data_IF_772763202967
#
_entry.id   IF_772763202967
#
_cell.length_a   1.000
_cell.length_b   1.000
_cell.length_c   1.000
_cell.angle_alpha   90.00
_cell.angle_beta   90.00
_cell.angle_gamma   90.00
#
_symmetry.space_group_name_H-M   'P 1'
#
loop_
_entity.id
_entity.type
_entity.pdbx_description
1 polymer ?
#
# COMPACT_ATOMS: atom_id res chain seq x y z
N UNK A 1 -8.02 -9.61 -18.98
CA UNK A 1 -8.54 -8.65 -19.30
C UNK A 1 -10.61 -9.06 -19.03
N UNK A 2 -10.57 -10.13 -18.35
CA UNK A 2 -11.93 -10.29 -18.62
C UNK A 2 -12.72 -9.61 -16.92
N UNK A 3 -13.76 -9.44 -17.06
CA UNK A 3 -14.32 -9.29 -15.53
C UNK A 3 -14.44 -10.39 -14.58
N UNK A 4 -14.25 -9.82 -12.91
CA UNK A 4 -14.00 -10.77 -12.35
C UNK A 4 -15.24 -11.85 -12.17
N UNK A 5 -15.24 -13.10 -11.79
CA UNK A 5 -16.11 -13.77 -11.21
C UNK A 5 -16.50 -14.12 -10.11
N UNK A 6 -17.72 -14.06 -9.63
CA UNK A 6 -17.92 -14.23 -8.41
C UNK A 6 -18.09 -16.05 -8.28
N UNK A 7 -17.30 -16.73 -7.46
CA UNK A 7 -17.69 -18.19 -8.07
C UNK A 7 -17.76 -18.94 -5.93
N UNK A 8 -18.08 -19.84 -5.80
CA UNK A 8 -18.07 -20.36 -4.50
C UNK A 8 -16.91 -20.84 -4.68
N UNK A 9 -15.87 -21.27 -3.60
CA UNK A 9 -14.76 -21.81 -3.43
C UNK A 9 -14.73 -22.68 -1.71
N UNK A 10 -13.80 -23.87 -2.24
CA UNK A 10 -13.70 -24.18 -1.06
C UNK A 10 -12.42 -23.61 -0.31
N UNK A 11 -12.52 -23.51 1.04
CA UNK A 11 -11.49 -23.08 1.77
C UNK A 11 -10.91 -24.38 2.81
N UNK A 12 -9.75 -24.60 2.74
CA UNK A 12 -9.04 -25.72 3.72
C UNK A 12 -9.15 -25.09 5.16
N UNK A 13 -8.52 -26.29 6.26
CA UNK A 13 -8.23 -26.03 7.56
C UNK A 13 -7.50 -25.22 7.71
N UNK A 14 -6.94 -24.75 8.32
CA UNK A 14 -5.76 -23.77 8.92
C UNK A 14 -4.70 -25.05 8.92
N UNK A 15 -3.26 -24.72 8.36
CA UNK A 15 -2.13 -25.23 8.84
C UNK A 15 -1.88 -24.59 10.00
N UNK A 16 -0.67 -25.51 10.58
CA UNK A 16 0.14 -25.14 11.70
C UNK A 16 0.28 -24.04 12.06
N UNK A 17 0.73 -22.98 11.35
CA UNK A 17 1.00 -21.24 11.58
C UNK A 17 -0.23 -20.77 10.59
N UNK A 18 -1.52 -20.99 10.47
CA UNK A 18 -2.30 -20.36 9.16
C UNK A 18 -3.85 -19.74 10.32
N UNK A 19 -4.08 -19.08 9.65
CA UNK A 19 -5.03 -18.51 10.96
C UNK A 19 -6.40 -18.11 9.20
N UNK A 20 -7.24 -18.50 10.15
CA UNK A 20 -8.74 -18.27 9.17
C UNK A 20 -9.06 -16.85 9.66
N UNK A 21 -9.32 -16.11 9.07
CA UNK A 21 -10.22 -14.80 9.09
C UNK A 21 -11.56 -14.89 8.30
N UNK A 22 -12.25 -14.21 8.95
CA UNK A 22 -13.50 -13.42 8.04
C UNK A 22 -13.48 -12.27 7.53
N UNK A 23 -13.53 -11.86 6.52
CA UNK A 23 -13.50 -10.67 6.16
C UNK A 23 -14.31 -9.15 6.23
N UNK A 24 -13.77 -8.24 6.99
CA UNK A 24 -14.90 -7.34 7.41
C UNK A 24 -15.20 -6.25 6.29
N UNK A 25 -14.19 -5.75 5.35
CA UNK A 25 -13.51 -4.92 4.63
C UNK A 25 -12.34 -5.67 3.39
N UNK A 26 -12.39 -5.12 2.09
CA UNK A 26 -10.78 -4.93 1.48
C UNK A 26 -11.08 -3.78 0.43
N UNK A 27 -10.12 -2.68 0.52
CA UNK A 27 -9.84 -1.75 0.12
C UNK A 27 -9.43 -2.42 -1.64
N UNK A 28 -9.95 -1.65 -2.77
CA UNK A 28 -9.62 -1.90 -3.89
C UNK A 28 -8.16 -0.96 -4.61
N UNK A 29 -6.91 -1.51 -4.86
CA UNK A 29 -6.19 -1.03 -4.96
C UNK A 29 -5.53 -1.32 -6.29
N UNK A 30 -4.88 -0.11 -7.41
CA UNK A 30 -4.36 -0.61 -8.32
C UNK A 30 -3.53 -1.04 -8.80
N UNK A 31 -2.77 -2.07 -7.51
CA UNK A 31 -2.14 -3.07 -7.89
C UNK A 31 -2.89 -4.42 -8.19
N UNK A 32 -4.21 -4.56 -7.65
CA UNK A 32 -4.78 -5.50 -7.89
C UNK A 32 -5.66 -5.30 -9.20
N UNK A 33 -5.51 -4.33 -9.71
CA UNK A 33 -5.94 -3.64 -11.18
C UNK A 33 -4.83 -4.35 -12.68
N UNK A 34 -3.25 -3.90 -11.54
CA UNK A 34 -1.93 -4.46 -12.40
C UNK A 34 -2.49 -5.96 -12.52
N UNK A 35 -3.08 -6.65 -11.54
CA UNK A 35 -2.56 -8.03 -11.83
C UNK A 35 -4.00 -8.83 -12.77
N UNK A 36 -4.56 -7.90 -12.62
CA UNK A 36 -6.37 -8.41 -13.23
C UNK A 36 -6.01 -8.07 -15.00
N UNK A 37 -5.50 -7.18 -15.17
CA UNK A 37 -4.67 -6.21 -16.83
C UNK A 37 -3.99 -7.43 -17.07
N UNK A 38 -2.53 -8.48 -16.41
CA UNK A 38 -1.87 -8.73 -16.71
C UNK A 38 -0.66 -8.30 -16.94
N UNK A 39 -0.41 -6.88 -16.92
CA UNK A 39 0.53 -5.82 -16.06
C UNK A 39 1.67 -6.81 -15.70
N UNK A 40 1.46 -7.46 -14.10
CA UNK A 40 2.35 -8.57 -13.90
C UNK A 40 1.80 -9.55 -13.70
N UNK A 41 2.62 -10.68 -13.84
CA UNK A 41 1.99 -11.85 -14.50
C UNK A 41 1.80 -12.62 -12.95
N UNK A 42 0.36 -13.19 -12.88
CA UNK A 42 0.14 -14.55 -11.74
C UNK A 42 -0.31 -15.34 -12.47
N UNK A 43 -0.36 -17.24 -11.51
CA UNK A 43 -0.98 -17.92 -11.63
C UNK A 43 -2.26 -18.15 -11.87
N UNK A 44 -3.21 -18.18 -12.84
CA UNK A 44 -4.42 -18.29 -13.28
C UNK A 44 -5.14 -19.63 -12.89
N UNK A 45 -6.12 -19.73 -12.03
CA UNK A 45 -7.71 -18.85 -11.59
C UNK A 45 -6.92 -18.57 -10.13
N UNK A 46 -6.92 -17.66 -9.74
CA UNK A 46 -6.70 -16.27 -8.65
C UNK A 46 -8.21 -15.82 -8.22
N UNK A 47 -7.88 -15.80 -6.65
CA UNK A 47 -8.51 -14.77 -6.32
C UNK A 47 -8.01 -13.26 -5.96
N UNK A 48 -7.84 -12.23 -5.99
CA UNK A 48 -7.56 -11.36 -5.97
C UNK A 48 -7.79 -10.17 -4.36
N UNK A 49 -7.22 -9.26 -4.16
CA UNK A 49 -7.83 -8.24 -2.74
C UNK A 49 -6.45 -8.76 -2.09
N UNK A 50 -5.90 -7.41 -1.80
CA UNK A 50 -4.73 -7.64 -0.69
C UNK A 50 -4.93 -6.08 0.46
N UNK A 51 -6.14 -6.04 0.44
CA UNK A 51 -6.23 -4.33 1.70
C UNK A 51 -7.31 -4.87 2.41
N UNK A 52 -7.11 -5.67 3.59
CA UNK A 52 -8.11 -5.98 4.32
C UNK A 52 -8.12 -6.16 5.61
N UNK A 53 -8.55 -5.78 6.37
CA UNK A 53 -9.26 -6.18 7.44
C UNK A 53 -10.61 -7.46 7.89
N UNK A 54 -10.45 -7.99 9.51
CA UNK A 54 -11.70 -8.50 10.03
C UNK A 54 -11.10 -9.32 10.84
N UNK A 55 -11.84 -10.19 11.45
CA UNK A 55 -11.94 -11.14 12.63
C UNK A 55 -11.47 -12.60 12.69
N UNK A 56 -10.44 -13.04 13.20
CA UNK A 56 -10.23 -14.53 13.38
C UNK A 56 -10.82 -15.01 14.18
N UNK A 57 -11.30 -16.38 13.13
CA UNK A 57 -12.36 -17.34 13.44
C UNK A 57 -12.09 -18.51 13.86
N UNK A 58 -10.08 -19.00 13.12
CA UNK A 58 -9.97 -19.89 13.19
C UNK A 58 -8.45 -19.84 13.16
N UNK A 59 -7.39 -20.55 14.45
CA UNK A 59 -5.96 -20.49 14.61
C UNK A 59 -5.85 -22.11 14.13
N UNK A 60 -4.72 -22.12 13.69
CA UNK A 60 -3.42 -23.15 13.46
C UNK A 60 -3.08 -23.53 15.13
N UNK A 61 -2.43 -24.79 15.39
CA UNK A 61 -1.84 -25.40 16.35
C UNK A 61 -0.55 -24.58 16.87
N UNK A 62 0.20 -23.94 15.98
CA UNK A 62 1.23 -23.59 16.23
C UNK A 62 1.32 -21.28 16.25
N UNK A 63 0.01 -21.49 15.77
CA UNK A 63 -0.33 -19.72 15.87
C UNK A 63 -0.39 -18.86 17.51
N UNK A 64 0.31 -17.56 17.59
CA UNK A 64 0.93 -17.36 18.85
C UNK A 64 0.86 -15.79 18.07
N UNK A 65 0.64 -15.36 16.97
CA UNK A 65 0.45 -13.74 17.36
C UNK A 65 -1.36 -13.21 17.29
N UNK A 66 -2.11 -14.03 17.62
CA UNK A 66 -3.29 -14.05 17.05
C UNK A 66 -4.26 -14.68 17.89
N UNK A 67 -5.87 -15.06 17.86
CA UNK A 67 -6.12 -15.45 18.89
C UNK A 67 -7.63 -15.57 18.10
N UNK A 68 -9.07 -16.76 18.53
CA UNK A 68 -10.03 -16.49 17.80
C UNK A 68 -10.85 -14.98 18.40
N UNK A 69 -11.49 -14.46 17.46
CA UNK A 69 -12.49 -13.33 17.98
C UNK A 69 -11.46 -11.79 17.97
N UNK A 70 -9.89 -11.93 17.93
CA UNK A 70 -9.15 -10.76 17.57
C UNK A 70 -9.71 -10.00 16.24
N UNK A 71 -9.97 -8.63 16.33
CA UNK A 71 -9.49 -7.70 15.16
C UNK A 71 -8.46 -7.92 14.63
N UNK A 72 -7.95 -7.88 12.90
CA UNK A 72 -6.55 -8.14 12.52
C UNK A 72 -7.07 -7.40 10.69
N UNK A 73 -5.45 -6.52 11.01
CA UNK A 73 -4.82 -5.89 9.56
C UNK A 73 -4.48 -7.29 8.71
N UNK A 74 -4.02 -7.01 7.68
CA UNK A 74 -3.56 -8.16 6.67
C UNK A 74 -2.89 -7.47 6.10
N UNK A 75 -1.35 -7.91 5.53
CA UNK A 75 -0.10 -7.39 4.98
C UNK A 75 0.43 -8.00 4.10
N UNK A 76 0.71 -7.83 2.74
CA UNK A 76 1.42 -8.77 1.69
C UNK A 76 2.59 -8.07 2.00
N UNK A 77 3.30 -7.99 3.19
CA UNK A 77 4.52 -8.14 3.12
C UNK A 77 4.82 -9.37 4.13
N UNK A 78 3.90 -10.48 4.24
CA UNK A 78 4.01 -11.44 5.04
C UNK A 78 6.07 -11.77 5.11
N UNK A 79 6.29 -12.29 6.23
CA UNK A 79 7.68 -12.30 6.57
C UNK A 79 7.93 -13.86 7.59
N UNK A 80 9.32 -14.46 7.19
CA UNK A 80 9.72 -15.82 7.85
C UNK A 80 10.32 -15.53 9.21
N UNK A 81 10.74 -14.33 9.53
CA UNK A 81 11.25 -13.67 11.24
C UNK A 81 12.47 -14.23 11.36
N UNK A 82 13.44 -14.52 10.22
CA UNK A 82 14.79 -15.40 10.60
C UNK A 82 15.77 -15.26 9.03
N UNK A 83 15.18 -14.71 8.06
CA UNK A 83 16.36 -14.62 7.07
C UNK A 83 16.94 -13.17 7.33
N UNK A 84 18.07 -12.81 6.50
CA UNK A 84 19.08 -11.40 6.59
C UNK A 84 17.92 -10.45 6.82
N UNK A 85 17.00 -10.40 6.25
CA UNK A 85 16.33 -9.02 5.78
C UNK A 85 15.42 -8.78 6.95
N UNK A 86 14.97 -9.80 8.20
CA UNK A 86 13.86 -10.17 8.92
C UNK A 86 14.84 -9.40 10.17
N UNK A 87 15.70 -10.37 10.32
CA UNK A 87 16.88 -10.06 11.10
C UNK A 87 17.66 -8.72 11.55
N UNK A 88 17.43 -8.18 10.44
CA UNK A 88 18.20 -6.71 9.92
C UNK A 88 17.45 -5.78 10.46
N UNK A 89 15.93 -5.70 10.35
CA UNK A 89 14.77 -5.08 10.57
C UNK A 89 14.82 -4.40 9.32
N UNK A 90 14.34 -5.52 8.59
CA UNK A 90 14.02 -4.82 6.86
C UNK A 90 12.84 -5.87 6.41
N UNK A 91 12.08 -6.12 7.17
CA UNK A 91 11.36 -7.45 6.85
C UNK A 91 10.05 -6.92 5.98
N UNK A 92 9.65 -6.00 5.17
CA UNK A 92 9.38 -6.28 3.70
C UNK A 92 9.90 -5.69 2.98
N UNK A 93 11.46 -6.49 2.91
CA UNK A 93 12.30 -7.04 2.02
C UNK A 93 11.87 -8.47 1.84
N UNK A 94 11.56 -9.40 2.99
CA UNK A 94 11.40 -10.53 3.43
C UNK A 94 10.81 -11.48 1.82
N UNK A 95 11.26 -12.42 1.34
CA UNK A 95 10.36 -13.06 -0.14
C UNK A 95 9.93 -13.71 0.67
N UNK A 96 9.24 -14.33 2.14
CA UNK A 96 8.09 -15.02 2.59
C UNK A 96 8.17 -16.38 2.42
N UNK A 97 9.35 -16.92 2.39
CA UNK A 97 8.99 -18.04 1.31
C UNK A 97 8.06 -19.32 2.34
N UNK A 98 9.04 -19.07 3.62
CA UNK A 98 8.05 -20.16 4.95
C UNK A 98 6.91 -19.40 5.17
N UNK A 99 6.22 -18.83 4.23
CA UNK A 99 4.55 -18.20 5.04
C UNK A 99 4.20 -18.75 3.77
N UNK A 100 4.35 -19.57 2.93
CA UNK A 100 3.78 -20.55 1.74
C UNK A 100 3.53 -21.84 1.81
N UNK A 101 2.65 -22.36 1.84
CA UNK A 101 2.36 -23.96 1.97
C UNK A 101 3.59 -24.45 1.02
N UNK A 102 4.40 -25.58 1.14
CA UNK A 102 5.41 -26.41 0.44
C UNK A 102 4.65 -26.66 -0.97
N UNK A 103 5.02 -26.76 -1.95
CA UNK A 103 5.06 -27.22 -3.47
C UNK A 103 4.53 -28.80 -3.06
N UNK A 104 3.10 -28.82 -3.64
CA UNK A 104 2.53 -30.21 -3.27
C UNK A 104 2.07 -30.69 -2.46
N UNK A 105 1.74 -29.44 -1.58
CA UNK A 105 0.49 -29.38 -0.37
C UNK A 105 -0.54 -29.16 -0.96
N UNK A 106 -1.68 -29.42 -0.46
CA UNK A 106 -2.92 -29.06 -0.55
C UNK A 106 -3.29 -27.57 -0.25
N UNK A 107 -3.77 -26.97 -1.73
CA UNK A 107 -4.08 -25.56 -2.04
C UNK A 107 -5.05 -24.75 -0.96
N UNK A 108 -4.63 -23.63 -0.17
CA UNK A 108 -5.86 -22.95 0.64
C UNK A 108 -7.06 -22.99 0.04
N UNK A 109 -7.11 -22.60 -1.25
CA UNK A 109 -8.17 -22.48 -2.02
C UNK A 109 -8.72 -23.53 -3.04
N UNK A 110 -9.51 -23.75 -3.34
CA UNK A 110 -9.82 -25.06 -4.42
C UNK A 110 -11.44 -24.46 -4.86
N UNK A 111 -11.64 -25.32 -6.21
CA UNK A 111 -13.06 -25.34 -6.28
C UNK A 111 -13.73 -26.22 -5.92
N UNK A 112 -15.27 -26.65 -6.15
CA UNK A 112 -15.48 -27.84 -5.59
C UNK A 112 -15.58 -29.16 -6.32
N UNK A 113 -14.95 -29.02 -7.41
CA UNK A 113 -13.47 -29.75 -8.21
C UNK A 113 -12.48 -30.51 -7.82
N UNK A 114 -11.98 -30.07 -6.86
CA UNK A 114 -10.76 -29.86 -6.57
C UNK A 114 -9.57 -29.46 -6.62
N UNK A 115 -10.05 -28.38 -8.08
CA UNK A 115 -8.90 -28.06 -8.58
C UNK A 115 -8.12 -26.56 -8.01
N UNK A 116 -7.18 -26.27 -8.40
CA UNK A 116 -6.15 -25.47 -7.18
C UNK A 116 -6.94 -24.02 -7.44
N UNK A 117 -7.28 -23.09 -6.74
CA UNK A 117 -7.12 -21.86 -7.08
C UNK A 117 -5.83 -21.15 -6.08
N UNK A 118 -5.52 -20.38 -7.05
CA UNK A 118 -3.96 -19.55 -6.42
C UNK A 118 -4.63 -18.18 -5.75
N UNK A 119 -3.81 -18.39 -4.54
CA UNK A 119 -3.87 -16.42 -3.74
C UNK A 119 -2.72 -15.04 -4.67
N UNK A 120 -3.49 -14.44 -4.96
CA UNK A 120 -3.17 -13.26 -5.02
C UNK A 120 -2.26 -12.70 -3.37
N UNK A 121 -0.86 -11.99 -3.86
CA UNK A 121 -0.02 -11.79 -2.38
C UNK A 121 -0.12 -12.81 -1.13
N UNK A 122 -0.30 -13.77 -1.25
CA UNK A 122 -1.33 -15.17 -0.53
C UNK A 122 -2.29 -14.38 0.66
N UNK A 123 -2.72 -13.48 0.49
CA UNK A 123 -3.82 -12.76 1.16
C UNK A 123 -5.32 -13.34 0.20
N UNK A 124 -5.88 -12.99 -0.59
CA UNK A 124 -6.84 -13.22 -1.34
C UNK A 124 -8.24 -13.02 -0.72
N UNK A 125 -7.84 -11.63 -0.40
CA UNK A 125 -8.85 -10.88 0.34
C UNK A 125 -10.80 -10.27 -0.52
N UNK A 126 -10.44 -10.38 -1.50
CA UNK A 126 -11.69 -10.28 -2.60
C UNK A 126 -12.47 -11.31 -2.18
N UNK A 127 -12.72 -12.19 -0.91
CA UNK A 127 -13.62 -12.93 -0.38
C UNK A 127 -13.81 -12.61 1.11
N UNK A 128 -15.52 -13.33 1.30
CA UNK A 128 -16.31 -13.93 2.91
C UNK A 128 -14.69 -14.43 4.13
N UNK A 129 -13.85 -15.27 3.41
CA UNK A 129 -12.84 -15.83 4.14
C UNK A 129 -11.50 -15.73 3.41
N UNK A 130 -10.58 -15.47 4.11
CA UNK A 130 -9.41 -15.13 3.76
C UNK A 130 -8.57 -16.56 4.81
N UNK A 131 -8.00 -18.05 4.17
CA UNK A 131 -6.76 -18.45 4.81
C UNK A 131 -5.29 -17.79 4.41
N UNK A 132 -4.73 -17.23 5.97
CA UNK A 132 -3.29 -16.47 5.58
C UNK A 132 -2.49 -17.09 6.46
N UNK A 133 -0.75 -17.18 6.22
CA UNK A 133 0.26 -17.52 7.07
C UNK A 133 -0.02 -16.31 8.97
N UNK A 134 0.51 -16.57 9.74
CA UNK A 134 0.12 -15.50 11.08
C UNK A 134 1.03 -14.66 10.71
N UNK A 135 2.18 -14.43 10.14
CA UNK A 135 2.97 -13.49 9.57
C UNK A 135 2.00 -12.29 8.46
N UNK A 136 0.89 -12.91 7.72
CA UNK A 136 1.02 -11.94 7.52
C UNK A 136 -0.72 -11.44 7.59
N UNK A 137 -0.78 -11.11 9.12
CA UNK A 137 -1.76 -10.10 9.83
C UNK A 137 -1.32 -9.30 11.18
N UNK A 138 -1.79 -8.57 11.70
CA UNK A 138 -1.33 -8.46 12.88
C UNK A 138 -2.54 -7.65 13.82
N UNK A 139 -3.00 -8.17 14.26
CA UNK A 139 -4.01 -7.91 15.85
C UNK A 139 -3.84 -6.14 15.98
N UNK A 140 -5.02 -5.89 15.59
CA UNK A 140 -5.33 -3.96 15.86
C UNK A 140 -6.65 -3.92 17.57
N UNK A 141 -6.55 -2.54 17.70
CA UNK A 141 -7.39 -2.23 18.73
C UNK A 141 -9.38 -2.46 18.06
N UNK A 142 -9.53 -3.53 18.68
CA UNK A 142 -10.63 -3.78 18.68
C UNK A 142 -12.28 -2.65 18.64
N UNK A 143 -12.23 -1.91 18.89
CA UNK A 143 -12.70 -0.42 18.38
C UNK A 143 -12.56 0.10 17.31
N UNK A 144 -11.52 -0.13 16.52
CA UNK A 144 -11.12 0.19 15.02
C UNK A 144 -12.29 -0.52 14.46
N UNK A 145 -13.04 0.75 13.53
CA UNK A 145 -13.85 0.74 12.36
C UNK A 145 -13.04 -0.35 11.23
N UNK A 146 -13.30 -1.74 11.05
CA UNK A 146 -12.34 -2.52 9.88
C UNK A 146 -12.83 -2.07 8.83
N UNK A 147 -13.85 -1.27 7.93
CA UNK A 147 -13.83 -0.87 6.86
C UNK A 147 -12.90 0.47 7.10
N UNK A 148 -12.29 1.40 7.91
CA UNK A 148 -11.63 2.07 8.06
C UNK A 148 -9.82 1.07 8.09
N UNK A 149 -9.99 0.20 9.08
CA UNK A 149 -8.38 -0.49 9.36
C UNK A 149 -8.18 -1.14 7.64
N UNK A 150 -9.03 -1.74 7.10
CA UNK A 150 -8.57 -2.63 5.95
C UNK A 150 -7.82 -1.35 4.68
N UNK A 151 -7.56 -0.41 4.76
CA UNK A 151 -7.09 0.57 4.26
C UNK A 151 -5.69 0.75 5.09
N UNK A 152 -5.34 0.27 5.99
CA UNK A 152 -3.93 0.37 6.62
C UNK A 152 -3.18 -0.74 6.05
N UNK A 153 -3.89 -1.75 5.40
CA UNK A 153 -3.35 -2.87 4.98
C UNK A 153 -2.55 -2.85 3.79
N UNK A 154 -2.73 -1.89 2.85
CA UNK A 154 -1.83 -1.71 1.65
C UNK A 154 -1.38 0.16 1.77
N UNK A 155 -2.55 0.84 1.25
CA UNK A 155 -2.25 2.21 0.95
C UNK A 155 -1.26 2.55 2.20
N UNK A 156 -1.87 3.20 3.28
CA UNK A 156 -1.85 3.98 4.20
C UNK A 156 -0.55 3.55 4.57
N UNK A 157 -0.38 1.99 5.24
CA UNK A 157 1.41 1.63 5.21
C UNK A 157 2.38 1.82 4.41
N UNK A 158 1.85 1.87 3.15
CA UNK A 158 2.99 2.49 1.96
C UNK A 158 3.42 3.17 2.05
N UNK A 159 2.08 4.66 1.93
CA UNK A 159 2.08 5.98 2.15
C UNK A 159 3.23 6.45 3.58
N UNK A 160 2.50 6.15 4.71
CA UNK A 160 3.17 6.40 6.34
C UNK A 160 4.17 5.77 6.07
N UNK A 161 4.74 4.18 6.07
CA UNK A 161 6.15 3.63 6.38
C UNK A 161 7.34 4.45 5.63
N UNK A 162 6.79 5.02 4.22
CA UNK A 162 7.69 5.89 3.17
C UNK A 162 7.85 7.02 3.92
N UNK A 163 7.06 7.86 4.36
CA UNK A 163 7.22 8.98 5.36
C UNK A 163 8.04 8.87 6.60
N UNK A 164 8.15 7.79 7.41
CA UNK A 164 8.25 7.82 8.78
C UNK A 164 9.80 6.46 8.52
N UNK A 165 9.69 5.43 7.94
CA UNK A 165 10.88 4.50 7.76
C UNK A 165 11.86 4.64 6.36
N UNK A 166 11.29 4.84 5.22
CA UNK A 166 12.17 5.18 4.37
C UNK A 166 13.15 6.33 4.18
N UNK A 167 12.44 7.81 4.39
CA UNK A 167 12.86 8.97 4.08
C UNK A 167 12.93 9.76 5.15
N UNK A 168 12.36 8.92 6.53
CA UNK A 168 12.43 9.48 7.96
C UNK A 168 12.24 11.07 8.41
N UNK A 169 11.14 11.32 7.96
CA UNK A 169 11.06 12.92 7.78
C UNK A 169 11.39 13.24 8.91
N UNK A 170 11.94 14.27 9.33
CA UNK A 170 12.11 15.36 10.49
C UNK A 170 11.29 16.72 10.14
N UNK A 171 10.86 16.98 11.45
CA UNK A 171 10.27 18.30 11.11
C UNK A 171 10.64 19.65 10.98
N UNK A 172 10.32 20.20 9.83
CA UNK A 172 10.59 21.15 9.37
C UNK A 172 11.01 21.08 7.93
N UNK A 173 11.20 19.81 7.88
CA UNK A 173 11.84 19.49 6.21
C UNK A 173 10.42 19.66 4.72
N UNK A 174 10.81 19.50 3.96
CA UNK A 174 10.26 19.74 2.69
C UNK A 174 9.98 18.23 1.64
N UNK A 175 8.32 18.46 1.75
CA UNK A 175 7.84 16.99 1.18
C UNK A 175 6.89 17.24 -0.27
N UNK A 176 7.97 16.55 -1.28
CA UNK A 176 6.30 16.98 -2.62
C UNK A 176 5.93 15.25 -2.82
N UNK A 177 4.86 15.41 -2.99
CA UNK A 177 4.02 13.99 -3.28
C UNK A 177 3.02 14.12 -4.65
N UNK A 178 3.99 12.97 -5.69
CA UNK A 178 3.40 12.85 -7.12
C UNK A 178 2.46 12.06 -7.31
N UNK A 179 1.36 12.46 -7.27
CA UNK A 179 0.12 11.29 -7.32
C UNK A 179 -0.57 11.26 -6.11
N UNK A 180 -2.02 12.30 -5.76
CA UNK A 180 -2.77 12.39 -5.09
C UNK A 180 -3.81 11.55 -4.71
N UNK A 181 -3.67 10.08 -5.04
CA UNK A 181 -4.61 8.61 -5.18
C UNK A 181 -3.71 8.13 -3.94
N UNK A 182 -2.49 7.20 -4.64
CA UNK A 182 -2.16 6.51 -3.42
C UNK A 182 -1.02 7.40 -2.50
N UNK A 183 -0.41 8.61 -3.27
CA UNK A 183 -0.33 9.55 -2.21
C UNK A 183 -0.45 10.45 -1.16
N UNK A 184 -1.36 10.09 -1.34
CA UNK A 184 -3.10 11.01 0.15
C UNK A 184 -2.45 10.57 1.47
N UNK A 185 -1.97 9.06 1.71
CA UNK A 185 -2.01 8.41 3.09
C UNK A 185 0.32 9.09 3.55
N UNK A 186 0.75 9.74 2.03
CA UNK A 186 2.24 10.11 2.78
C UNK A 186 1.94 11.73 2.79
N UNK A 187 0.80 12.44 2.66
CA UNK A 187 0.75 13.84 2.61
C UNK A 187 0.18 13.71 3.76
N UNK A 188 -1.12 13.08 4.49
CA UNK A 188 -1.26 13.46 5.59
C UNK A 188 -0.13 12.58 6.96
N UNK A 189 0.72 11.66 6.82
CA UNK A 189 1.90 11.13 6.99
C UNK A 189 2.92 12.24 7.27
N UNK A 190 3.16 13.14 6.29
CA UNK A 190 3.92 14.07 6.72
C UNK A 190 3.67 15.63 7.22
N UNK A 191 2.38 15.66 7.34
CA UNK A 191 2.04 16.65 8.28
C UNK A 191 1.79 15.93 9.75
N UNK A 192 1.66 14.52 10.05
CA UNK A 192 2.11 14.08 11.43
C UNK A 192 3.67 13.96 11.45
N UNK A 193 4.55 14.18 10.82
CA UNK A 193 6.45 13.76 10.79
C UNK A 193 6.46 15.51 11.31
N UNK A 194 5.32 16.22 11.33
CA UNK A 194 5.78 17.93 11.17
C UNK A 194 6.79 18.80 9.90
N UNK A 195 6.24 17.83 8.56
CA UNK A 195 7.02 18.78 7.65
C UNK A 195 6.95 20.23 7.59
N UNK A 196 7.75 20.75 7.08
CA UNK A 196 7.45 22.15 7.31
C UNK A 196 6.61 22.66 5.93
N UNK A 197 6.93 22.20 4.57
CA UNK A 197 6.17 22.24 3.46
C UNK A 197 5.50 20.88 2.67
N UNK A 198 4.64 20.90 2.27
CA UNK A 198 3.95 19.69 1.77
C UNK A 198 3.08 19.70 0.49
N UNK A 199 3.53 19.83 -0.56
CA UNK A 199 3.53 19.83 -2.07
C UNK A 199 3.08 18.77 -2.32
N UNK A 200 1.31 18.74 -2.80
CA UNK A 200 0.62 17.83 -3.34
C UNK A 200 0.25 17.98 -5.31
N UNK A 201 1.45 17.42 -5.59
CA UNK A 201 1.28 17.42 -7.25
C UNK A 201 0.56 16.41 -8.03
N UNK A 202 -0.66 16.42 -8.69
CA UNK A 202 -1.45 15.93 -9.25
C UNK A 202 -2.66 16.48 -10.79
N UNK A 203 -2.49 15.36 -11.48
CA UNK A 203 -3.64 16.78 -12.43
C UNK A 203 -4.65 17.15 -11.91
N UNK A 204 -5.37 16.58 -11.10
CA UNK A 204 -7.01 16.27 -10.96
C UNK A 204 -7.46 17.76 -9.86
N UNK A 205 -7.82 18.13 -10.21
CA UNK A 205 -7.83 19.35 -9.31
C UNK A 205 -8.67 19.19 -7.90
N UNK A 206 -9.31 18.09 -8.08
CA UNK A 206 -10.64 17.40 -7.01
C UNK A 206 -9.53 16.51 -6.05
N UNK A 207 -8.51 15.95 -6.67
CA UNK A 207 -7.50 15.27 -5.96
C UNK A 207 -6.60 16.21 -5.13
N UNK A 208 -5.95 17.45 -5.57
CA UNK A 208 -5.37 17.99 -4.95
C UNK A 208 -5.92 18.94 -4.10
N UNK A 209 -7.42 19.27 -3.85
CA UNK A 209 -8.65 19.71 -2.81
C UNK A 209 -8.35 18.49 -1.99
N UNK A 210 -8.25 16.81 -2.02
CA UNK A 210 -8.28 16.15 -1.06
C UNK A 210 -6.70 16.35 -0.27
N UNK A 211 -6.10 16.40 -1.06
CA UNK A 211 -4.87 16.84 -0.36
C UNK A 211 -4.75 17.90 0.18
N UNK A 212 -4.75 19.24 0.27
CA UNK A 212 -5.20 20.20 1.18
C UNK A 212 -5.92 19.79 2.18
N UNK A 213 -6.79 18.69 2.41
CA UNK A 213 -7.49 18.43 3.29
C UNK A 213 -6.87 17.31 4.58
N UNK A 214 -5.91 17.04 3.98
CA UNK A 214 -4.97 15.98 4.15
C UNK A 214 -4.01 16.63 4.92
N UNK A 215 -3.76 17.92 4.73
CA UNK A 215 -2.81 18.78 5.06
C UNK A 215 -1.34 19.08 4.12
N UNK A 216 -1.43 19.41 2.71
CA UNK A 216 -1.07 19.66 1.75
C UNK A 216 -0.57 20.89 2.05
N UNK A 217 0.38 21.74 1.84
CA UNK A 217 0.52 23.70 2.28
C UNK A 217 0.39 24.17 1.00
N UNK A 218 0.34 23.33 -0.39
CA UNK A 218 0.70 23.99 -1.63
C UNK A 218 0.24 22.70 -2.30
N UNK A 219 -0.58 23.13 -3.77
CA UNK A 219 -0.51 22.11 -4.70
C UNK A 219 0.09 22.68 -6.09
N UNK A 220 0.21 21.95 -7.49
CA UNK A 220 0.89 22.00 -8.30
C UNK A 220 -0.07 20.83 -9.17
N UNK A 221 -0.13 21.47 -10.39
CA UNK A 221 -0.66 20.63 -11.61
C UNK A 221 0.27 19.87 -11.99
N UNK A 222 0.42 18.64 -11.89
CA UNK A 222 1.62 17.51 -12.04
C UNK A 222 2.00 17.24 -13.94
N UNK A 223 0.75 18.03 -14.63
CA UNK A 223 1.26 18.10 -15.89
C UNK A 223 1.14 19.59 -16.75
N UNK A 224 1.64 20.69 -16.06
CA UNK A 224 1.82 22.10 -16.08
C UNK A 224 3.42 21.35 -16.53
N UNK A 225 3.97 21.84 -18.18
CA UNK A 225 5.02 21.56 -18.26
C UNK A 225 6.58 22.68 -17.76
N UNK A 226 6.24 23.24 -16.68
CA UNK A 226 7.14 23.63 -15.32
C UNK A 226 6.59 22.75 -14.26
N UNK A 227 6.10 22.48 -14.05
CA UNK A 227 5.49 21.40 -12.69
C UNK A 227 6.62 21.49 -12.04
N UNK A 228 7.79 20.97 -12.41
CA UNK A 228 9.38 20.96 -11.62
C UNK A 228 9.53 22.30 -10.80
N UNK A 229 9.52 23.56 -11.70
CA UNK A 229 10.06 24.69 -11.82
C UNK A 229 9.19 25.23 -10.37
N UNK A 230 7.31 25.09 -10.59
CA UNK A 230 7.12 25.25 -9.39
C UNK A 230 6.76 24.66 -7.92
N UNK A 231 7.50 23.64 -8.23
CA UNK A 231 8.02 23.14 -6.81
C UNK A 231 9.08 23.94 -6.18
N UNK A 232 10.21 23.29 -7.13
CA UNK A 232 10.99 24.53 -6.74
C UNK A 232 11.46 26.08 -6.32
N UNK A 233 10.30 26.53 -7.03
CA UNK A 233 9.96 28.28 -6.65
C UNK A 233 9.36 28.17 -5.43
N UNK A 234 8.12 27.36 -4.72
CA UNK A 234 7.94 27.46 -3.74
C UNK A 234 8.71 26.73 -2.21
N UNK A 235 9.45 26.43 -2.79
CA UNK A 235 10.44 25.11 -1.55
C UNK A 235 11.70 26.62 -1.56
N UNK A 236 11.97 27.04 -2.38
CA UNK A 236 13.06 28.69 -2.62
C UNK A 236 14.47 27.30 -2.63
N UNK A 237 14.22 26.55 -3.41
CA UNK A 237 15.83 25.58 -4.16
C UNK A 237 15.19 24.18 -4.42
N UNK A 238 13.92 23.61 -4.16
CA UNK A 238 13.78 21.92 -4.31
C UNK A 238 13.07 21.47 -3.03
N UNK A 239 12.69 20.49 -3.14
CA UNK A 239 12.44 19.62 -1.77
C UNK A 239 13.30 18.76 -1.42
N UNK A 240 13.46 18.26 0.62
CA UNK A 240 14.28 17.25 0.61
C UNK A 240 13.80 15.96 0.21
N UNK A 241 12.56 15.29 -0.18
CA UNK A 241 11.77 14.53 -0.02
C UNK A 241 10.91 14.42 -1.62
N UNK A 242 11.00 13.74 -2.21
CA UNK A 242 9.67 13.45 -3.69
C UNK A 242 9.55 12.42 -3.15
N UNK A 243 8.10 12.09 -3.24
CA UNK A 243 7.45 10.58 -3.43
C UNK A 243 6.59 11.10 -4.77
N UNK A 244 7.09 9.36 -5.24
CA UNK A 244 6.17 9.00 -6.45
C UNK A 244 5.37 7.79 -6.23
N UNK A 245 3.78 8.22 -6.79
CA UNK A 245 3.05 7.54 -5.81
C UNK A 245 2.02 7.10 -7.05
N UNK A 246 2.67 7.22 -8.32
CA UNK A 246 1.70 7.53 -9.41
C UNK A 246 1.80 5.82 -10.62
N UNK A 247 3.70 5.49 -10.23
CA UNK A 247 4.10 4.46 -10.98
C UNK A 247 4.24 4.72 -12.36
N UNK A 248 4.63 6.28 -12.86
CA UNK A 248 4.95 6.32 -14.35
C UNK A 248 6.47 6.97 -14.58
N UNK A 249 7.66 6.60 -15.20
CA UNK A 249 8.31 7.33 -15.65
C UNK A 249 8.76 8.62 -15.80
N UNK A 250 7.51 9.46 -15.94
CA UNK A 250 7.19 10.87 -15.92
C UNK A 250 7.41 11.21 -14.65
N UNK A 251 6.70 10.96 -14.03
CA UNK A 251 6.27 11.31 -12.33
C UNK A 251 7.88 10.56 -11.30
N UNK A 252 7.90 9.94 -12.15
CA UNK A 252 9.48 9.55 -11.14
C UNK A 252 10.01 10.67 -11.70
N UNK A 253 10.89 10.98 -12.66
CA UNK A 253 11.70 12.25 -13.57
C UNK A 253 11.01 13.44 -12.57
N UNK A 254 9.70 13.99 -12.40
CA UNK A 254 9.09 15.10 -11.74
C UNK A 254 10.01 14.91 -10.52
N UNK A 255 9.74 13.90 -9.69
CA UNK A 255 9.87 13.35 -8.47
C UNK A 255 11.75 14.32 -8.31
N UNK A 256 12.09 13.86 -9.34
CA UNK A 256 14.20 13.74 -9.28
C UNK A 256 14.11 15.49 -9.55
N UNK A 257 13.48 16.28 -10.57
CA UNK A 257 13.82 17.14 -10.94
C UNK A 257 13.32 18.63 -9.90
N UNK A 258 12.14 17.94 -9.06
CA UNK A 258 12.06 18.76 -8.03
C UNK A 258 13.08 18.23 -6.72
N UNK A 259 13.91 18.18 -6.74
CA UNK A 259 14.70 17.82 -5.37
C UNK A 259 15.57 18.77 -5.42
N UNK A 260 16.05 19.56 -3.95
CA UNK A 260 16.98 19.81 -3.60
C UNK A 260 18.45 19.41 -3.83
N UNK A 261 19.66 20.03 -3.80
CA UNK A 261 20.87 19.52 -4.03
C UNK A 261 20.46 18.40 -2.58
N UNK A 262 21.31 17.23 -2.41
CA UNK A 262 21.30 16.75 -1.58
C UNK A 262 19.54 15.45 -1.39
N UNK A 263 18.66 16.11 -2.11
CA UNK A 263 17.56 15.27 -1.75
C UNK A 263 17.39 13.63 -2.02
N UNK A 264 16.06 13.77 -2.06
CA UNK A 264 15.84 11.89 -1.73
C UNK A 264 14.58 11.64 -2.63
N UNK A 265 14.50 11.15 -4.02
CA UNK A 265 13.07 11.06 -4.80
C UNK A 265 13.10 8.98 -3.93
N UNK A 266 11.82 9.10 -3.75
CA UNK A 266 11.40 7.77 -3.97
C UNK A 266 10.52 6.99 -4.40
N UNK A 267 10.16 6.23 -4.80
CA UNK A 267 9.48 5.29 -5.66
C UNK A 267 8.41 4.79 -4.78
N UNK A 268 7.16 4.89 -4.90
CA UNK A 268 5.87 3.90 -4.46
C UNK A 268 5.41 3.55 -5.38
N UNK A 269 4.83 3.98 -6.61
CA UNK A 269 3.85 3.66 -7.78
C UNK A 269 4.53 2.13 -8.04
N UNK A 270 3.83 1.07 -8.59
CA UNK A 270 4.29 0.12 -9.38
C UNK A 270 4.23 0.39 -10.99
N UNK A 271 5.44 0.47 -11.08
CA UNK A 271 5.98 1.13 -12.98
C UNK A 271 5.99 -0.39 -13.75
N UNK A 272 5.25 -0.35 -14.74
CA UNK A 272 5.28 -1.76 -15.60
C UNK A 272 7.01 -1.63 -15.49
N UNK A 273 6.89 -3.71 -15.66
CA UNK A 273 8.95 -4.19 -15.32
C UNK A 273 9.59 -3.50 -16.68
N UNK A 274 8.96 -2.94 -17.69
CA UNK A 274 9.99 -2.58 -18.96
C UNK A 274 10.79 -0.85 -18.88
N UNK A 275 9.89 -0.30 -17.46
CA UNK A 275 10.07 0.92 -17.71
C UNK A 275 10.78 1.33 -16.40
N UNK A 276 11.69 2.83 -16.82
CA UNK A 276 13.13 2.83 -16.14
C UNK A 276 12.55 4.36 -15.93
N UNK A 277 13.23 5.10 -15.07
CA UNK A 277 13.24 6.49 -14.72
C UNK A 277 14.58 7.14 -14.65
N UNK A 278 14.65 8.22 -15.94
CA UNK A 278 16.03 8.53 -16.23
C UNK A 278 16.46 9.69 -15.22
N UNK A 279 17.59 9.68 -14.64
CA UNK A 279 18.33 10.52 -14.02
C UNK A 279 19.56 11.35 -14.65
N UNK A 280 19.56 12.69 -14.88
CA UNK A 280 20.51 13.56 -15.07
C UNK A 280 21.87 12.95 -14.33
N UNK A 281 22.89 13.01 -15.02
CA UNK A 281 24.54 12.89 -14.15
C UNK A 281 24.92 13.59 -13.24
N UNK A 282 24.26 15.04 -13.62
CA UNK A 282 24.35 16.24 -12.51
C UNK A 282 23.62 16.27 -11.29
N UNK A 283 22.11 15.77 -11.64
CA UNK A 283 21.55 15.37 -10.49
C UNK A 283 22.37 14.39 -9.46
N UNK A 284 22.63 13.33 -10.13
CA UNK A 284 23.92 12.59 -9.24
C UNK A 284 24.58 13.49 -8.53
N UNK A 285 25.76 13.87 -9.44
CA UNK A 285 26.79 14.74 -8.75
C UNK A 285 26.14 15.46 -7.49
N UNK A 286 25.32 16.36 -7.74
CA UNK A 286 24.36 17.32 -6.91
C UNK A 286 24.26 16.39 -5.51
N UNK A 287 24.47 15.30 -5.42
CA UNK A 287 24.05 14.51 -4.44
C UNK A 287 22.39 13.70 -4.31
N UNK A 288 21.75 14.08 -5.30
CA UNK A 288 20.43 13.89 -5.08
C UNK A 288 20.44 12.05 -5.41
N UNK A 289 19.02 11.37 -4.54
CA UNK A 289 19.14 9.84 -4.30
C UNK A 289 18.27 9.90 -4.86
N UNK A 290 18.06 8.71 -5.61
CA UNK A 290 16.85 7.79 -6.32
C UNK A 290 16.42 6.55 -5.41
N UNK A 291 15.32 6.39 -4.66
CA UNK A 291 15.56 5.22 -4.17
C UNK A 291 14.22 4.56 -4.28
N UNK A 292 13.82 3.05 -3.91
CA UNK A 292 12.44 2.70 -3.80
C UNK A 292 12.28 2.35 -2.42
N UNK A 293 10.73 2.37 -1.63
CA UNK A 293 10.07 1.66 -1.08
C UNK A 293 9.15 1.02 -0.78
N UNK A 294 9.66 -0.59 -1.41
CA UNK A 294 8.19 -1.66 -1.33
C UNK A 294 7.34 -1.54 0.12
N UNK A 295 5.86 -1.26 0.08
CA UNK A 295 5.36 -1.25 1.40
C UNK A 295 5.89 -0.33 2.04
N UNK A 296 6.41 0.91 1.57
CA UNK A 296 6.87 2.10 2.56
C UNK A 296 7.93 1.27 3.52
N UNK A 297 8.70 0.31 2.98
CA UNK A 297 9.51 -0.29 4.25
C UNK A 297 8.79 -0.58 5.66
N UNK A 298 8.03 -1.36 5.79
CA UNK A 298 7.44 -1.56 6.84
C UNK A 298 7.21 -2.09 8.00
N UNK A 299 7.11 -2.07 9.09
CA UNK A 299 7.50 -3.38 10.01
C UNK A 299 6.37 -3.37 10.52
N UNK A 300 5.36 -3.98 9.75
CA UNK A 300 3.79 -3.97 9.66
C UNK A 300 3.32 -4.52 10.95
N UNK A 301 3.65 -5.50 11.67
CA UNK A 301 3.06 -5.68 13.29
C UNK A 301 3.43 -4.41 14.78
N UNK A 302 4.16 -3.64 14.50
CA UNK A 302 4.40 -2.61 14.71
C UNK A 302 3.94 -1.15 14.45
N UNK A 303 3.80 -1.05 12.90
CA UNK A 303 3.03 0.46 12.19
C UNK A 303 1.76 0.19 12.40
N UNK A 304 1.55 -1.04 11.99
CA UNK A 304 -0.48 -0.85 11.37
C UNK A 304 -0.74 -0.59 12.84
N UNK A 305 -0.66 -1.15 14.43
CA UNK A 305 -1.57 -0.71 15.48
C UNK A 305 -0.78 0.96 15.63
N UNK A 306 0.07 1.25 15.54
CA UNK A 306 0.48 2.89 15.64
C UNK A 306 -0.55 3.97 14.47
N UNK A 307 -0.49 2.88 13.28
CA UNK A 307 -1.37 3.86 12.33
C UNK A 307 -2.76 3.82 12.78
N UNK A 308 -3.46 3.14 13.60
CA UNK A 308 -4.84 2.69 13.99
C UNK A 308 -4.64 3.46 15.24
N UNK A 309 -3.37 3.47 16.45
CA UNK A 309 -3.84 4.85 17.25
C UNK A 309 -3.94 6.27 16.81
N UNK A 310 -2.78 6.24 15.93
CA UNK A 310 -3.33 7.95 14.87
C UNK A 310 -4.73 7.89 14.36
N UNK A 311 -5.51 6.60 13.94
CA UNK A 311 -6.50 7.73 13.47
C UNK A 311 -7.57 7.25 14.87
N UNK A 312 -7.79 6.58 15.55
CA UNK A 312 -8.54 6.60 17.21
C UNK A 312 -8.07 8.16 17.95
N UNK A 313 -7.39 8.49 17.48
CA UNK A 313 -6.20 10.21 18.21
C UNK A 313 -7.05 11.09 16.87
N UNK A 314 -7.17 11.25 15.95
CA UNK A 314 -7.67 11.81 14.94
C UNK A 314 -6.52 12.68 14.09
N UNK A 315 -5.62 12.01 14.68
CA UNK A 315 -4.05 12.42 13.78
C UNK A 315 -4.19 12.00 12.50
N UNK A 316 -4.32 11.05 12.02
CA UNK A 316 -4.56 10.20 10.76
C UNK A 316 -6.23 10.28 10.33
N UNK A 317 -6.36 10.79 8.76
CA UNK A 317 -8.09 10.99 7.97
C UNK A 317 -7.78 10.10 7.09
N UNK A 318 -8.51 7.83 7.78
CA UNK A 318 -8.66 7.69 6.60
C UNK A 318 -10.10 7.84 6.03
N UNK A 319 -11.10 8.67 7.13
CA UNK A 319 -12.53 8.45 6.21
C UNK A 319 -12.35 9.36 4.92
N UNK A 320 -11.69 10.66 4.73
CA UNK A 320 -11.18 11.38 3.73
C UNK A 320 -10.59 10.51 2.51
N UNK A 321 -9.55 9.57 3.22
CA UNK A 321 -9.16 8.42 1.79
C UNK A 321 -10.57 7.42 1.24
N UNK A 322 -11.40 6.88 2.35
CA UNK A 322 -12.24 6.16 1.15
C UNK A 322 -13.47 6.77 0.67
N UNK A 323 -13.54 6.87 -0.73
CA UNK A 323 -13.83 7.22 -1.52
C UNK A 323 -15.16 6.72 -1.57
N UNK A 324 -15.82 5.50 -1.36
CA UNK A 324 -16.94 4.99 -1.78
C UNK A 324 -17.02 3.49 -0.86
N UNK A 325 -18.01 2.75 -0.34
CA UNK A 325 -18.14 1.29 -0.17
C UNK A 325 -18.96 0.85 -0.57
N UNK A 326 -18.36 -0.07 -1.45
CA UNK A 326 -19.55 -1.36 -2.16
C UNK A 326 -19.34 -2.47 -1.86
N UNK A 327 -20.68 -3.60 -2.00
CA UNK A 327 -20.75 -4.89 -1.78
C UNK A 327 -19.87 -5.76 -2.70
N UNK A 328 -19.06 -6.52 -2.26
CA UNK A 328 -18.31 -7.70 -3.07
C UNK A 328 -18.77 -7.94 -4.64
N UNK A 329 -20.33 -8.03 -4.68
CA UNK A 329 -20.83 -8.27 -6.42
C UNK A 329 -21.02 -7.13 -7.05
N UNK A 330 -20.35 -6.21 -6.43
CA UNK A 330 -20.17 -5.08 -7.75
C UNK A 330 -18.91 -4.42 -7.97
N UNK A 331 -17.88 -5.49 -7.47
CA UNK A 331 -16.28 -5.36 -7.35
C UNK A 331 -15.93 -4.75 -9.30
N UNK A 332 -16.28 -5.22 -10.22
CA UNK A 332 -15.93 -4.70 -11.60
C UNK A 332 -16.62 -3.26 -11.65
N UNK A 333 -17.44 -2.81 -10.60
CA UNK A 333 -18.43 -1.52 -10.75
C UNK A 333 -16.88 -0.09 -10.48
N UNK A 334 -16.38 -1.02 -9.13
CA UNK A 334 -15.18 -0.18 -8.64
C UNK A 334 -14.11 -0.16 -9.45
N UNK A 335 -13.84 -1.42 -9.62
CA UNK A 335 -12.87 -1.07 -10.73
C UNK A 335 -12.86 -0.23 -11.65
N UNK A 336 -13.58 -0.30 -12.64
CA UNK A 336 -14.37 1.08 -13.19
C UNK A 336 -14.47 2.15 -12.74
N UNK A 337 -14.59 2.11 -11.66
CA UNK A 337 -14.39 3.85 -11.15
C UNK A 337 -12.96 4.05 -11.10
N UNK A 338 -12.31 2.84 -10.84
CA UNK A 338 -10.76 3.73 -10.20
C UNK A 338 -10.17 4.17 -11.46
N UNK A 339 -10.45 3.13 -13.13
CA UNK A 339 -9.61 3.26 -13.76
C UNK A 339 -10.18 5.04 -14.60
N UNK A 340 -11.31 5.24 -14.64
CA UNK A 340 -12.26 6.53 -14.61
C UNK A 340 -11.06 7.77 -14.16
N UNK A 341 -10.31 7.44 -13.42
CA UNK A 341 -9.64 8.54 -12.14
C UNK A 341 -10.48 9.15 -11.05
N UNK A 342 -11.98 9.00 -11.15
CA UNK A 342 -13.01 9.41 -10.39
C UNK A 342 -12.68 9.22 -8.98
N UNK A 343 -12.74 8.59 -8.68
CA UNK A 343 -11.95 7.98 -7.13
C UNK A 343 -10.89 8.34 -6.57
N UNK A 344 -10.51 8.90 -5.31
CA UNK A 344 -9.25 9.24 -4.82
C UNK A 344 -8.44 8.08 -4.62
#
# INVERSE_FOLDING_TARGET
NQPLEIEQLQISKPGPHEVLIRTAACGLCHSDLHFIEGTYPHALPAVPGHEAAGIVEAVGSEVRTVKVGDAVVTCLSAFCGHCEFCVTGRMALCLGGDTRRAPGAESRLSRPDGSPVAQMLNLSAFAEMMLIHEHACTRIDPEMPLDRASVIGCAVTTGAGTIFNACKVTPGETVAVVGCGGGLAAINAAKIAGAGKIIAADPIAEKRELAVKLGATHTVDALADDAAAQIVELTKGGVDHAIEAVGRPASGELAVKSLRRGGTATILGMMPLNHSVGLGAMDLLSGKKLQGAIMGMNHFPVDMPRLVDFYMRGMLDLDTIIAERIPLEKINEGFETMKSGASA
#
